data_IF_325932646883
#
_entry.id   IF_325932646883
#
_cell.length_a   1.000
_cell.length_b   1.000
_cell.length_c   1.000
_cell.angle_alpha   90.00
_cell.angle_beta   90.00
_cell.angle_gamma   90.00
#
_symmetry.space_group_name_H-M   'P 1'
#
loop_
_entity.id
_entity.type
_entity.pdbx_description
1 polymer ?
#
# COMPACT_ATOMS: atom_id res chain seq x y z
N UNK A 1 13.61 1.95 -1.27
CA UNK A 1 12.30 1.00 -1.32
C UNK A 1 11.25 1.30 -0.92
N UNK A 2 10.28 1.19 -1.85
CA UNK A 2 8.65 1.71 -1.97
C UNK A 2 7.86 -0.11 -1.89
N UNK A 3 6.86 0.43 -1.04
CA UNK A 3 5.75 -0.79 -1.50
C UNK A 3 4.54 -0.53 -1.25
N UNK A 4 3.58 -1.32 -1.97
CA UNK A 4 2.06 -1.11 -1.96
C UNK A 4 1.41 -2.97 -1.71
N UNK A 5 0.24 -2.60 -1.52
CA UNK A 5 -0.33 -4.00 -1.84
C UNK A 5 -1.64 -3.92 -2.61
N UNK A 6 -1.67 -5.08 -3.65
CA UNK A 6 -2.88 -5.16 -4.74
C UNK A 6 -3.51 -6.97 -4.00
N UNK A 7 -4.76 -6.50 -4.38
CA UNK A 7 -5.55 -7.82 -4.63
C UNK A 7 -4.96 -8.58 -6.05
N UNK A 8 -5.07 -10.09 -5.77
CA UNK A 8 -4.40 -10.69 -6.69
C UNK A 8 -4.94 -10.53 -8.16
N UNK A 9 -5.95 -10.55 -8.27
CA UNK A 9 -6.84 -10.58 -9.67
C UNK A 9 -6.38 -9.30 -9.94
N UNK A 10 -5.50 -7.84 -9.43
CA UNK A 10 -5.58 -7.18 -9.64
C UNK A 10 -3.98 -6.89 -10.66
N UNK A 11 -3.05 -8.12 -10.39
CA UNK A 11 -1.97 -8.04 -10.60
C UNK A 11 -1.86 -8.11 -12.12
N UNK A 12 -2.73 -8.88 -13.31
CA UNK A 12 -2.62 -9.04 -14.73
C UNK A 12 -3.00 -7.52 -14.95
N UNK A 13 -4.02 -6.83 -14.73
CA UNK A 13 -4.33 -5.24 -15.00
C UNK A 13 -3.01 -4.49 -14.71
N UNK A 14 -2.78 -4.11 -13.66
CA UNK A 14 -1.61 -3.24 -13.04
C UNK A 14 -0.30 -3.70 -13.68
N UNK A 15 -0.21 -4.93 -14.34
CA UNK A 15 1.29 -4.46 -15.18
C UNK A 15 1.09 -3.99 -16.53
N UNK A 16 0.09 -3.81 -17.02
CA UNK A 16 -0.33 -3.35 -17.99
C UNK A 16 0.38 -1.39 -18.02
N UNK A 17 0.11 -1.29 -16.64
CA UNK A 17 0.79 0.33 -16.37
C UNK A 17 2.03 0.51 -16.50
N UNK A 18 2.86 -0.62 -16.92
CA UNK A 18 4.01 -0.72 -17.41
C UNK A 18 4.20 -1.25 -18.68
N UNK A 19 3.18 -1.38 -19.64
CA UNK A 19 3.45 -2.01 -21.06
C UNK A 19 4.59 -1.51 -21.79
N UNK A 20 5.09 -0.34 -21.61
CA UNK A 20 6.44 0.38 -22.17
C UNK A 20 8.08 -0.03 -21.57
N UNK A 21 7.28 -0.90 -20.29
CA UNK A 21 9.28 -0.99 -20.07
C UNK A 21 9.40 -2.50 -19.98
N UNK A 22 10.76 -2.46 -19.83
CA UNK A 22 11.97 -3.37 -19.75
C UNK A 22 11.42 -4.78 -18.89
N UNK A 23 10.31 -5.94 -19.70
CA UNK A 23 10.11 -6.80 -18.86
C UNK A 23 11.53 -7.68 -18.41
N UNK A 24 12.35 -8.02 -17.08
CA UNK A 24 13.18 -8.58 -16.82
C UNK A 24 12.66 -9.96 -16.58
N UNK A 25 14.00 -10.86 -16.35
CA UNK A 25 13.86 -12.43 -15.72
C UNK A 25 13.39 -12.45 -14.67
N UNK A 26 12.58 -13.00 -14.61
CA UNK A 26 12.03 -13.82 -12.41
C UNK A 26 13.27 -13.74 -11.78
N UNK A 27 13.25 -13.40 -10.86
CA UNK A 27 14.70 -14.04 -10.03
C UNK A 27 14.64 -15.62 -9.63
N UNK A 28 13.43 -15.46 -8.73
CA UNK A 28 11.92 -16.69 -8.08
C UNK A 28 10.88 -16.99 -8.73
N UNK A 29 10.42 -18.23 -8.21
CA UNK A 29 8.96 -18.69 -8.76
C UNK A 29 7.79 -17.59 -7.83
N UNK A 30 8.20 -17.18 -6.94
CA UNK A 30 7.01 -16.06 -6.35
C UNK A 30 6.95 -14.91 -7.54
N UNK A 31 7.38 -14.28 -8.16
CA UNK A 31 7.42 -13.28 -9.01
C UNK A 31 6.68 -13.35 -10.06
N UNK A 32 5.63 -12.45 -10.17
CA UNK A 32 4.59 -12.45 -11.04
C UNK A 32 4.94 -12.07 -12.29
N UNK A 33 6.19 -10.95 -11.70
CA UNK A 33 6.57 -9.77 -12.38
C UNK A 33 7.87 -8.81 -12.63
N UNK A 34 9.00 -8.80 -13.29
CA UNK A 34 9.52 -7.66 -12.88
C UNK A 34 10.16 -6.57 -14.08
N UNK A 35 10.30 -5.66 -13.84
CA UNK A 35 9.73 -4.29 -14.77
C UNK A 35 11.33 -3.58 -14.57
N UNK A 36 11.30 -2.46 -15.31
CA UNK A 36 12.70 -1.72 -15.36
C UNK A 36 11.66 -0.54 -16.14
N UNK A 37 11.90 0.73 -15.42
CA UNK A 37 11.35 1.92 -16.30
C UNK A 37 12.02 2.79 -15.80
N UNK A 38 12.52 3.61 -16.48
CA UNK A 38 13.29 4.82 -16.40
C UNK A 38 14.26 4.72 -14.79
N UNK A 39 15.23 3.38 -14.66
CA UNK A 39 15.83 3.11 -13.58
C UNK A 39 15.23 2.49 -12.25
N UNK A 40 13.81 3.07 -12.51
CA UNK A 40 13.00 2.12 -11.57
C UNK A 40 12.95 0.76 -11.84
N UNK A 41 13.22 0.01 -10.50
CA UNK A 41 12.65 -1.38 -10.66
C UNK A 41 11.54 -1.62 -9.91
N UNK A 42 11.06 -2.38 -10.59
CA UNK A 42 9.07 -3.15 -10.00
C UNK A 42 8.79 -4.56 -9.87
N UNK A 43 9.22 -4.49 -8.88
CA UNK A 43 9.07 -6.36 -8.74
C UNK A 43 7.71 -6.57 -7.70
N UNK A 44 6.48 -7.26 -8.66
CA UNK A 44 5.14 -7.60 -8.48
C UNK A 44 5.38 -9.53 -7.91
N UNK A 45 5.01 -9.73 -6.55
CA UNK A 45 5.04 -11.10 -6.46
C UNK A 45 3.31 -11.35 -6.43
N UNK A 46 3.15 -12.54 -6.60
CA UNK A 46 2.29 -13.57 -6.62
C UNK A 46 1.32 -13.42 -5.63
N UNK A 47 1.84 -13.36 -4.31
CA UNK A 47 1.39 -12.31 -3.48
C UNK A 47 0.43 -11.32 -3.31
N UNK A 48 0.59 -10.40 -4.33
CA UNK A 48 0.02 -9.39 -4.11
C UNK A 48 0.60 -8.34 -3.56
N UNK A 49 2.29 -8.64 -3.18
CA UNK A 49 3.08 -7.51 -2.94
C UNK A 49 3.69 -6.55 -4.52
N UNK A 50 4.03 -5.66 -4.27
CA UNK A 50 4.58 -4.68 -5.50
C UNK A 50 5.48 -3.96 -4.81
N UNK A 51 7.18 -4.37 -4.88
CA UNK A 51 8.38 -3.33 -4.51
C UNK A 51 8.59 -2.63 -5.42
N UNK A 52 8.68 -1.10 -5.10
CA UNK A 52 9.77 -0.46 -5.82
C UNK A 52 11.27 -0.26 -5.09
N UNK A 53 12.26 -0.02 -6.43
CA UNK A 53 13.20 0.38 -6.15
C UNK A 53 13.26 1.41 -4.80
N UNK A 54 12.69 2.43 -5.60
CA UNK A 54 12.66 3.67 -4.99
C UNK A 54 11.13 4.38 -4.69
N UNK A 55 10.84 5.71 -4.48
CA UNK A 55 9.98 6.57 -4.79
C UNK A 55 9.22 6.20 -6.34
N UNK A 56 8.40 6.29 -6.85
CA UNK A 56 8.52 6.15 -8.25
C UNK A 56 7.91 7.76 -8.34
N UNK A 57 8.06 8.33 -9.94
CA UNK A 57 8.17 9.55 -10.23
C UNK A 57 6.75 9.87 -10.17
N UNK A 58 6.53 11.32 -10.29
CA UNK A 58 5.20 11.77 -10.28
C UNK A 58 4.19 11.32 -11.33
N UNK A 59 4.42 10.96 -12.76
CA UNK A 59 4.14 10.21 -13.88
C UNK A 59 3.46 9.23 -13.12
N UNK A 60 4.34 8.16 -12.76
CA UNK A 60 4.01 6.79 -12.37
C UNK A 60 3.09 6.35 -11.08
N UNK A 61 3.70 7.56 -10.19
CA UNK A 61 3.06 7.44 -9.09
C UNK A 61 1.52 7.91 -9.50
N UNK A 62 0.75 9.03 -10.12
CA UNK A 62 -0.39 9.21 -10.21
C UNK A 62 -1.10 8.26 -11.25
N UNK A 63 -0.47 7.29 -12.36
CA UNK A 63 -1.17 6.14 -12.84
C UNK A 63 -1.53 5.05 -11.85
N UNK A 64 -0.31 4.53 -10.94
CA UNK A 64 -0.67 3.90 -9.82
C UNK A 64 -2.27 4.97 -8.92
N UNK A 65 -2.02 5.82 -8.84
CA UNK A 65 -3.21 6.50 -7.76
C UNK A 65 -4.40 6.37 -8.34
N UNK A 66 -4.74 6.54 -9.49
CA UNK A 66 -5.86 6.55 -10.96
C UNK A 66 -6.11 5.03 -10.93
N UNK A 67 -4.91 4.02 -10.99
CA UNK A 67 -5.39 2.83 -11.17
C UNK A 67 -6.30 2.61 -9.63
N UNK A 68 -5.81 2.77 -8.72
CA UNK A 68 -6.28 2.89 -7.20
C UNK A 68 -7.87 3.10 -7.04
N UNK A 69 -7.88 4.38 -7.45
CA UNK A 69 -9.42 4.82 -7.35
C UNK A 69 -10.22 4.64 -8.13
N UNK A 70 -9.98 3.93 -9.51
CA UNK A 70 -10.99 3.65 -10.38
C UNK A 70 -11.59 2.00 -9.68
N UNK A 71 -10.70 1.68 -9.29
CA UNK A 71 -11.22 0.27 -8.37
C UNK A 71 -11.31 0.13 -7.42
N UNK A 72 -11.74 1.40 -6.50
CA UNK A 72 -12.21 1.16 -5.28
C UNK A 72 -13.28 0.92 -5.03
N UNK A 73 -14.15 -0.20 -4.40
CA UNK A 73 -15.34 -0.63 -4.22
C UNK A 73 -16.26 0.77 -3.58
N UNK A 74 -15.77 1.16 -2.75
CA UNK A 74 -16.61 2.74 -2.03
C UNK A 74 -16.63 4.03 -2.85
N UNK A 75 -17.90 4.10 -3.24
CA UNK A 75 -18.05 5.09 -3.39
C UNK A 75 -18.51 6.18 -2.28
N UNK A 76 -17.67 6.47 -1.14
CA UNK A 76 -18.48 7.51 -0.19
C UNK A 76 -17.39 7.62 0.98
N UNK A 77 -17.28 7.81 1.85
CA UNK A 77 -16.42 8.06 3.11
C UNK A 77 -16.66 6.42 3.76
N UNK A 78 -15.39 5.93 4.03
CA UNK A 78 -15.32 5.08 4.71
C UNK A 78 -14.28 5.03 5.97
N UNK A 79 -14.66 4.63 7.04
CA UNK A 79 -13.99 4.27 8.77
C UNK A 79 -13.46 2.75 8.80
N UNK A 80 -12.14 2.58 8.31
CA UNK A 80 -11.40 1.63 9.15
C UNK A 80 -11.17 1.29 10.63
N UNK A 81 -10.88 0.29 11.34
CA UNK A 81 -10.51 0.18 12.63
C UNK A 81 -9.98 -0.90 12.96
N UNK A 82 -9.11 -1.06 14.15
CA UNK A 82 -8.30 -1.74 14.17
C UNK A 82 -7.60 -1.73 15.90
N UNK A 83 -7.13 -2.84 16.13
CA UNK A 83 -6.53 -2.69 17.72
C UNK A 83 -5.20 -3.39 17.71
N UNK A 84 -4.21 -2.39 18.55
CA UNK A 84 -3.08 -3.41 18.99
C UNK A 84 -2.89 -3.77 20.43
N UNK A 85 -2.10 -4.28 20.37
CA UNK A 85 -1.87 -5.27 22.05
C UNK A 85 -2.45 -5.99 22.77
N UNK A 86 -3.51 -6.79 22.03
CA UNK A 86 -4.15 -7.84 22.21
C UNK A 86 -3.38 -8.88 22.60
N UNK A 87 -3.39 -9.63 23.87
CA UNK A 87 -2.59 -10.51 24.09
C UNK A 87 -1.07 -10.51 24.26
N UNK A 88 -1.07 -9.40 24.57
CA UNK A 88 0.28 -8.97 25.23
C UNK A 88 0.12 -9.13 26.62
N UNK A 89 1.09 -9.54 27.18
CA UNK A 89 1.33 -9.25 28.99
C UNK A 89 1.79 -8.01 29.69
N UNK A 90 2.00 -7.04 29.07
CA UNK A 90 2.60 -5.92 29.03
C UNK A 90 2.35 -4.45 28.12
N UNK A 91 1.79 -3.90 29.01
CA UNK A 91 1.15 -2.59 27.79
C UNK A 91 -0.40 -2.64 27.97
N UNK A 92 -1.11 -1.34 27.20
CA UNK A 92 -2.20 -0.77 27.19
C UNK A 92 -2.58 -2.00 26.04
N UNK A 93 -4.08 -2.01 25.85
CA UNK A 93 -4.90 -2.42 24.71
C UNK A 93 -4.84 -1.18 23.72
N UNK A 94 -4.58 -0.90 22.50
CA UNK A 94 -5.06 0.24 22.00
C UNK A 94 -6.08 -0.27 20.56
N UNK A 95 -6.97 0.69 20.56
CA UNK A 95 -8.17 0.12 19.13
C UNK A 95 -7.89 2.11 18.69
N UNK A 96 -7.54 1.96 17.22
CA UNK A 96 -7.59 3.09 16.56
C UNK A 96 -8.78 2.87 15.52
N UNK A 97 -9.01 4.70 14.76
CA UNK A 97 -10.19 4.22 13.97
C UNK A 97 -9.85 5.31 13.01
N UNK A 98 -9.49 5.53 11.38
CA UNK A 98 -9.79 6.38 10.84
C UNK A 98 -10.42 6.82 10.17
N UNK A 99 -10.94 8.04 9.39
CA UNK A 99 -12.12 8.08 8.28
C UNK A 99 -10.93 8.42 6.97
N UNK A 100 -11.38 7.80 5.82
CA UNK A 100 -11.07 8.23 4.63
C UNK A 100 -12.27 8.53 3.82
N UNK A 101 -12.09 9.85 3.09
CA UNK A 101 -13.29 10.62 2.62
C UNK A 101 -13.56 10.10 1.36
N UNK A 102 -12.71 9.93 0.34
CA UNK A 102 -12.55 9.89 -1.33
C UNK A 102 -12.00 8.64 -1.42
N UNK A 103 -12.21 7.99 -2.47
CA UNK A 103 -11.71 6.90 -3.43
C UNK A 103 -9.91 7.46 -3.21
N UNK A 104 -9.87 8.70 -3.78
CA UNK A 104 -8.54 9.43 -3.80
C UNK A 104 -7.58 9.03 -2.57
N UNK A 105 -8.29 9.50 -1.35
CA UNK A 105 -8.05 9.54 -0.10
C UNK A 105 -7.16 8.11 0.63
N UNK A 106 -8.17 7.13 0.02
CA UNK A 106 -7.79 5.23 0.30
C UNK A 106 -6.55 5.18 -0.87
N UNK A 107 -6.96 5.47 -1.86
CA UNK A 107 -5.83 5.17 -2.53
C UNK A 107 -4.05 5.71 -2.19
N UNK A 108 -4.13 7.30 -1.66
CA UNK A 108 -3.30 7.40 -1.12
C UNK A 108 -2.74 7.18 0.07
N UNK A 109 -3.45 6.77 0.79
CA UNK A 109 -3.14 5.90 1.83
C UNK A 109 -2.55 4.25 1.67
N UNK A 110 -3.60 3.77 0.76
CA UNK A 110 -2.33 2.40 0.17
C UNK A 110 -1.54 2.84 -0.59
N UNK A 111 -1.23 3.66 -1.38
CA UNK A 111 0.10 4.09 -1.89
C UNK A 111 1.39 4.49 -0.79
N UNK A 112 0.72 5.37 0.02
CA UNK A 112 2.14 5.91 1.07
C UNK A 112 2.39 4.44 2.20
N UNK A 113 2.01 2.87 1.95
CA UNK A 113 2.27 2.07 2.60
C UNK A 113 1.11 1.68 3.32
N UNK A 114 0.31 2.15 3.68
CA UNK A 114 -1.27 1.65 4.40
C UNK A 114 -1.67 0.36 3.66
N UNK A 115 -1.47 -0.91 4.90
CA UNK A 115 -1.01 -2.32 4.59
C UNK A 115 -1.05 -2.84 5.94
N UNK A 116 -1.11 -4.17 6.20
CA UNK A 116 -0.47 -4.77 6.80
C UNK A 116 0.14 -4.60 8.11
N UNK A 117 0.22 -3.93 9.01
CA UNK A 117 1.58 -3.56 9.55
C UNK A 117 2.42 -4.57 10.30
N UNK A 118 2.15 -6.40 10.23
CA UNK A 118 2.95 -6.88 10.51
C UNK A 118 4.15 -6.99 9.46
N UNK A 119 3.79 -6.64 8.15
CA UNK A 119 4.58 -6.79 7.20
C UNK A 119 6.07 -5.48 7.02
N UNK A 120 5.60 -4.23 7.98
CA UNK A 120 5.85 -3.22 8.03
C UNK A 120 7.20 -3.59 9.02
N UNK A 121 8.38 -2.57 8.58
CA UNK A 121 9.54 -2.32 10.05
C UNK A 121 8.94 -1.18 10.89
N UNK A 122 9.75 -1.25 12.06
CA UNK A 122 9.26 -0.04 13.21
C UNK A 122 9.60 0.94 12.66
N UNK A 123 10.41 1.00 11.66
CA UNK A 123 10.21 2.44 10.89
C UNK A 123 9.48 2.95 10.42
N UNK A 124 9.18 1.83 8.82
CA UNK A 124 7.77 2.22 8.16
C UNK A 124 6.68 2.37 8.72
N UNK A 125 6.69 1.46 9.91
CA UNK A 125 5.42 1.68 10.85
C UNK A 125 4.90 2.92 11.53
N UNK A 126 5.91 3.60 12.32
CA UNK A 126 6.08 5.11 12.40
C UNK A 126 6.35 5.99 11.29
N UNK A 127 6.78 5.80 10.11
CA UNK A 127 6.45 6.56 8.77
C UNK A 127 5.13 6.86 8.37
N UNK A 128 4.21 4.99 8.05
CA UNK A 128 2.98 5.10 7.57
C UNK A 128 2.32 5.81 8.77
N UNK A 129 1.89 5.56 9.96
CA UNK A 129 1.71 6.24 10.90
C UNK A 129 1.42 7.67 11.37
N UNK A 130 2.82 8.40 11.15
CA UNK A 130 2.41 9.64 10.66
C UNK A 130 1.71 10.84 10.05
N UNK A 131 1.79 9.99 8.61
CA UNK A 131 0.82 10.20 7.36
C UNK A 131 -0.62 10.19 7.63
N UNK A 132 -0.99 8.22 7.90
CA UNK A 132 -2.51 8.34 8.60
C UNK A 132 -2.95 9.45 9.52
N UNK A 133 -2.31 10.16 10.34
CA UNK A 133 -2.53 10.84 11.51
C UNK A 133 -3.01 12.10 10.58
N UNK A 134 -2.85 12.19 9.45
CA UNK A 134 -3.22 13.73 8.76
C UNK A 134 -4.63 13.34 8.19
N UNK A 135 -5.46 12.19 8.25
CA UNK A 135 -6.72 12.15 8.20
C UNK A 135 -7.74 12.00 9.08
N UNK A 136 -8.65 12.69 9.50
CA UNK A 136 -9.48 12.34 10.98
C UNK A 136 -9.31 11.05 11.58
N UNK A 137 -9.08 11.10 12.36
CA UNK A 137 -9.05 9.78 13.32
C UNK A 137 -9.11 9.54 14.82
N UNK A 138 -9.50 8.75 15.43
CA UNK A 138 -9.51 8.63 16.81
C UNK A 138 -8.70 7.24 17.66
N UNK A 139 -8.21 7.66 18.66
CA UNK A 139 -7.80 6.49 19.65
C UNK A 139 -8.33 6.31 20.83
N UNK A 140 -8.62 5.00 21.67
CA UNK A 140 -8.43 4.45 22.28
C UNK A 140 -8.06 4.03 23.20
N UNK A 141 -7.26 4.16 24.52
CA UNK A 141 -6.42 3.75 25.15
C UNK A 141 -7.47 2.40 26.02
N UNK A 142 -7.08 1.52 26.46
CA UNK A 142 -8.12 0.41 27.11
C UNK A 142 -7.05 0.28 27.82
#
# INVERSE_FOLDING_TARGET
MHTIRLPQEQLSEFTQLFSGAQRINAKNEYEYGRYKIDGLTIIIYTSGKVVFSDMPPGSIRERIIGFLVERDPFPGPVIGSDEAGKGESIGPMIVSAVLLRTPEDRALARFNGAMDSKELSAVQLSEVSKRMKEYPHAVRIM
#
